data_IF_973571738686
#
_entry.id   IF_973571738686
#
_cell.length_a   1.000
_cell.length_b   1.000
_cell.length_c   1.000
_cell.angle_alpha   90.00
_cell.angle_beta   90.00
_cell.angle_gamma   90.00
#
_symmetry.space_group_name_H-M   'P 1'
#
loop_
_entity.id
_entity.type
_entity.pdbx_description
1 polymer ?
#
# COMPACT_ATOMS: atom_id res chain seq x y z
N UNK A 1 27.65 7.87 14.26
CA UNK A 1 26.24 8.11 14.17
C UNK A 1 26.50 9.56 12.84
N UNK A 2 25.86 9.17 11.91
CA UNK A 2 25.81 10.51 10.75
C UNK A 2 25.63 11.78 11.21
N UNK A 3 26.78 12.29 11.14
CA UNK A 3 26.04 13.95 11.74
C UNK A 3 25.43 14.74 10.52
N UNK A 4 23.94 14.78 10.54
CA UNK A 4 23.40 15.46 9.52
C UNK A 4 22.70 16.65 9.24
N UNK A 5 23.13 17.61 8.67
CA UNK A 5 21.97 18.69 8.78
C UNK A 5 20.49 18.36 8.86
N UNK A 6 20.21 19.87 9.07
CA UNK A 6 18.36 19.46 9.00
C UNK A 6 17.79 18.76 8.04
N UNK A 7 18.55 19.75 6.51
CA UNK A 7 18.52 19.87 5.39
C UNK A 7 18.46 17.48 5.46
N UNK A 8 19.33 17.51 5.64
CA UNK A 8 19.88 16.36 5.53
C UNK A 8 18.96 15.31 6.39
N UNK A 9 18.51 15.64 7.39
CA UNK A 9 17.54 14.82 7.98
C UNK A 9 16.23 14.51 7.35
N UNK A 10 15.57 15.72 6.58
CA UNK A 10 14.33 16.28 5.75
C UNK A 10 14.74 14.85 4.40
N UNK A 11 15.69 15.31 4.29
CA UNK A 11 15.96 14.45 2.75
C UNK A 11 15.55 12.68 3.31
N UNK A 12 16.77 12.32 4.13
CA UNK A 12 16.35 11.23 4.95
C UNK A 12 15.17 10.22 5.35
N UNK A 13 14.41 11.29 5.66
CA UNK A 13 12.86 10.93 6.28
C UNK A 13 12.06 10.98 5.01
N UNK A 14 12.28 11.79 4.01
CA UNK A 14 11.28 11.63 2.69
C UNK A 14 12.08 10.28 1.85
N UNK A 15 12.87 10.01 1.98
CA UNK A 15 13.53 8.84 0.92
C UNK A 15 13.14 7.58 2.16
N UNK A 16 13.20 7.53 3.41
CA UNK A 16 12.40 6.72 4.17
C UNK A 16 11.05 6.60 4.00
N UNK A 17 10.03 7.61 4.00
CA UNK A 17 8.92 7.49 3.67
C UNK A 17 8.23 7.09 2.70
N UNK A 18 9.02 7.13 1.13
CA UNK A 18 8.86 6.65 -0.04
C UNK A 18 9.13 5.56 0.03
N UNK A 19 10.56 4.29 0.80
CA UNK A 19 11.13 3.63 0.49
C UNK A 19 9.68 2.24 1.23
N UNK A 20 9.04 3.11 2.64
CA UNK A 20 7.75 1.90 3.41
C UNK A 20 6.45 2.77 2.44
N UNK A 21 6.20 3.32 1.80
CA UNK A 21 4.89 3.12 0.66
C UNK A 21 5.41 2.16 -0.34
N UNK A 22 6.41 2.12 -0.84
CA UNK A 22 6.78 1.40 -1.94
C UNK A 22 6.52 0.06 -1.34
N UNK A 23 6.98 -0.27 -0.21
CA UNK A 23 7.11 -1.59 0.27
C UNK A 23 5.34 -2.16 0.43
N UNK A 24 4.73 -1.13 1.02
CA UNK A 24 3.33 -1.02 1.75
C UNK A 24 2.38 -1.01 0.52
N UNK A 25 2.39 -0.92 -0.28
CA UNK A 25 1.44 -0.78 -1.82
C UNK A 25 1.20 -2.15 -1.72
N UNK A 26 1.77 -2.88 -2.58
CA UNK A 26 1.50 -4.32 -2.87
C UNK A 26 0.70 -5.29 -1.57
N UNK A 27 1.03 -4.97 -0.20
CA UNK A 27 0.45 -5.48 1.00
C UNK A 27 -1.17 -4.24 1.07
N UNK A 28 -0.67 -3.12 1.20
CA UNK A 28 -2.32 -2.55 0.55
C UNK A 28 -3.32 -3.14 -0.34
N UNK A 29 -2.87 -3.57 -1.71
CA UNK A 29 -3.47 -3.86 -2.76
C UNK A 29 -3.96 -5.42 -3.01
N UNK A 30 -3.37 -5.83 -1.72
CA UNK A 30 -3.83 -7.67 -1.49
C UNK A 30 -4.81 -7.76 -0.50
N UNK A 31 -4.70 -6.92 0.38
CA UNK A 31 -5.73 -6.59 1.87
C UNK A 31 -7.30 -5.98 0.84
N UNK A 32 -7.06 -5.57 0.00
CA UNK A 32 -7.90 -4.42 -0.76
C UNK A 32 -8.62 -5.75 -1.73
N UNK A 33 -7.50 -6.40 -2.54
CA UNK A 33 -8.26 -7.21 -3.37
C UNK A 33 -9.05 -8.33 -2.66
N UNK A 34 -8.78 -9.09 -1.46
CA UNK A 34 -9.04 -9.91 -0.80
C UNK A 34 -10.83 -9.91 -0.08
N UNK A 35 -11.02 -8.65 -0.13
CA UNK A 35 -12.48 -8.06 0.25
C UNK A 35 -13.03 -7.56 -1.31
N UNK A 36 -12.37 -8.02 -2.20
CA UNK A 36 -13.58 -8.45 -3.89
C UNK A 36 -14.02 -9.17 -4.39
N UNK A 37 -14.34 -9.14 -5.41
CA UNK A 37 -14.79 -10.60 -6.17
C UNK A 37 -13.72 -10.56 -7.25
N UNK A 38 -13.74 -12.37 -7.50
CA UNK A 38 -12.64 -12.25 -8.82
C UNK A 38 -12.48 -11.24 -10.22
N UNK A 39 -14.66 -11.59 -10.86
CA UNK A 39 -14.57 -10.33 -11.61
C UNK A 39 -13.90 -8.89 -11.78
N UNK A 40 -13.60 -8.29 -10.29
CA UNK A 40 -13.68 -6.71 -9.99
C UNK A 40 -12.36 -6.62 -9.93
N UNK A 41 -11.27 -8.36 -9.42
CA UNK A 41 -9.89 -8.09 -8.94
C UNK A 41 -9.16 -7.95 -11.22
N UNK A 42 -9.88 -8.84 -11.50
CA UNK A 42 -9.56 -8.68 -12.81
C UNK A 42 -9.47 -7.29 -13.78
N UNK A 43 -11.04 -6.76 -13.55
CA UNK A 43 -11.23 -5.42 -14.32
C UNK A 43 -10.48 -4.45 -13.83
N UNK A 44 -10.46 -3.99 -12.41
CA UNK A 44 -9.79 -3.11 -11.41
C UNK A 44 -9.28 -3.56 -10.25
N UNK A 45 -7.65 -3.96 -10.50
CA UNK A 45 -7.15 -4.60 -9.40
C UNK A 45 -6.67 -3.44 -8.34
N UNK A 46 -6.48 -2.14 -9.15
CA UNK A 46 -5.94 -1.10 -7.81
C UNK A 46 -7.15 -0.45 -7.33
N UNK A 47 -8.48 -0.79 -7.78
CA UNK A 47 -9.52 0.18 -7.17
C UNK A 47 -9.98 0.29 -5.49
N UNK A 48 -10.32 0.82 -5.05
CA UNK A 48 -11.43 0.60 -3.80
C UNK A 48 -12.26 -1.08 -4.08
N UNK A 49 -12.77 -1.56 -3.20
CA UNK A 49 -13.75 -2.46 -3.22
C UNK A 49 -15.58 -1.79 -3.55
N UNK A 50 -16.07 -1.89 -4.24
CA UNK A 50 -17.12 -1.62 -5.43
C UNK A 50 -18.23 -1.94 -3.58
N UNK A 51 -17.96 -3.21 -3.30
CA UNK A 51 -18.73 -4.20 -1.86
C UNK A 51 -17.42 -5.11 -1.12
N UNK A 52 -17.82 -4.83 -0.20
CA UNK A 52 -17.13 -5.54 0.53
C UNK A 52 -17.28 -6.84 0.87
N UNK A 53 -16.65 -8.10 0.36
CA UNK A 53 -17.38 -9.67 0.44
C UNK A 53 -16.20 -10.31 1.30
N UNK A 54 -17.31 -10.57 2.99
CA UNK A 54 -16.52 -11.46 3.63
C UNK A 54 -16.27 -12.82 3.46
N UNK A 55 -17.70 -13.34 2.78
CA UNK A 55 -17.39 -14.38 1.96
C UNK A 55 -16.32 -14.90 1.58
N UNK A 56 -14.91 -14.53 1.25
CA UNK A 56 -13.36 -15.11 0.79
C UNK A 56 -13.15 -15.71 2.48
N UNK A 57 -13.81 -15.26 3.52
CA UNK A 57 -13.34 -16.04 4.84
C UNK A 57 -13.55 -16.93 5.51
N UNK A 58 -14.63 -17.15 4.57
CA UNK A 58 -15.78 -18.04 5.97
C UNK A 58 -15.23 -19.29 5.35
#
# INVERSE_FOLDING_TARGET
MLKLSLFGKIIVYFLLAVYCLIILVPFFIMIMNSLKSMREIYLQPFSFPSKVLFENYS
#
